data_IF_179591326634
#
_entry.id   IF_179591326634
#
_cell.length_a   1.000
_cell.length_b   1.000
_cell.length_c   1.000
_cell.angle_alpha   90.00
_cell.angle_beta   90.00
_cell.angle_gamma   90.00
#
_symmetry.space_group_name_H-M   'P 1'
#
loop_
_entity.id
_entity.type
_entity.pdbx_description
1 polymer ?
#
# COMPACT_ATOMS: atom_id res chain seq x y z
N UNK A 1 20.90 -54.74 36.36
CA UNK A 1 21.74 -53.33 36.06
C UNK A 1 22.55 -53.19 34.62
N UNK A 2 22.55 -53.63 34.28
CA UNK A 2 23.79 -53.60 33.15
C UNK A 2 23.20 -52.96 31.88
N UNK A 3 22.10 -53.43 31.40
CA UNK A 3 20.94 -52.84 30.25
C UNK A 3 20.40 -51.60 30.64
N UNK A 4 20.50 -51.53 31.54
CA UNK A 4 19.14 -50.09 32.51
C UNK A 4 20.90 -48.77 32.03
N UNK A 5 21.75 -48.96 31.98
CA UNK A 5 22.88 -48.10 32.04
C UNK A 5 23.03 -48.32 30.81
N UNK A 6 23.04 -49.01 29.50
CA UNK A 6 23.16 -48.74 27.95
C UNK A 6 22.04 -48.31 27.46
N UNK A 7 20.77 -48.07 28.01
CA UNK A 7 19.34 -47.59 28.07
C UNK A 7 19.64 -45.99 28.20
N UNK A 8 20.06 -45.72 29.23
CA UNK A 8 20.35 -44.37 29.70
C UNK A 8 21.43 -43.63 28.84
N UNK A 9 22.76 -44.47 28.06
CA UNK A 9 23.44 -43.79 27.81
C UNK A 9 23.39 -43.51 25.95
N UNK A 10 22.28 -44.12 26.04
CA UNK A 10 21.95 -44.48 23.86
C UNK A 10 20.94 -43.27 24.18
N UNK A 11 19.97 -42.65 25.56
CA UNK A 11 18.87 -41.88 25.87
C UNK A 11 20.10 -39.93 25.76
N UNK A 12 20.49 -40.23 26.42
CA UNK A 12 21.77 -39.01 26.79
C UNK A 12 22.42 -38.95 25.34
N UNK A 13 22.99 -39.99 24.08
CA UNK A 13 23.53 -39.41 23.07
C UNK A 13 22.63 -39.22 22.38
N UNK A 14 21.01 -39.84 22.35
CA UNK A 14 19.96 -38.70 21.49
C UNK A 14 19.91 -37.59 21.65
N UNK A 15 20.14 -37.11 22.97
CA UNK A 15 19.66 -36.14 23.59
C UNK A 15 20.68 -35.02 22.83
N UNK A 16 21.87 -35.33 23.00
CA UNK A 16 22.84 -34.45 22.52
C UNK A 16 22.78 -34.06 20.97
N UNK A 17 22.21 -35.08 20.29
CA UNK A 17 21.85 -35.07 18.89
C UNK A 17 20.87 -33.99 18.54
N UNK A 18 19.98 -34.40 19.43
CA UNK A 18 18.05 -33.35 19.24
C UNK A 18 19.07 -32.06 19.93
N UNK A 19 19.91 -31.79 20.30
CA UNK A 19 20.39 -30.11 20.91
C UNK A 19 21.36 -29.79 19.96
N UNK A 20 21.66 -30.32 19.49
CA UNK A 20 22.72 -30.09 17.88
C UNK A 20 21.45 -29.61 16.81
N UNK A 21 20.96 -30.54 16.51
CA UNK A 21 19.63 -30.20 15.42
C UNK A 21 18.55 -29.08 15.65
N UNK A 22 18.30 -28.97 17.09
CA UNK A 22 17.68 -27.49 17.57
C UNK A 22 18.47 -26.32 17.32
N UNK A 23 20.19 -26.30 17.37
CA UNK A 23 20.69 -25.40 17.29
C UNK A 23 20.96 -25.13 15.96
N UNK A 24 21.03 -26.08 15.25
CA UNK A 24 21.20 -25.93 13.77
C UNK A 24 20.01 -25.19 12.98
N UNK A 25 18.95 -25.80 13.31
CA UNK A 25 17.81 -25.33 12.96
C UNK A 25 17.42 -23.64 13.26
N UNK A 26 17.20 -23.20 14.53
CA UNK A 26 18.04 -21.81 14.88
C UNK A 26 18.15 -21.12 14.17
N UNK A 27 19.99 -21.72 13.68
CA UNK A 27 20.79 -21.13 12.75
C UNK A 27 20.12 -20.58 11.29
N UNK A 28 20.00 -21.82 11.03
CA UNK A 28 18.70 -21.58 9.52
C UNK A 28 17.35 -21.15 9.71
N UNK A 29 17.00 -20.98 10.72
CA UNK A 29 15.76 -19.84 11.00
C UNK A 29 16.31 -18.32 10.67
N UNK A 30 17.47 -18.51 11.40
CA UNK A 30 17.98 -17.06 11.78
C UNK A 30 18.94 -16.02 10.23
N UNK A 31 19.09 -17.00 9.52
CA UNK A 31 20.11 -17.27 8.21
C UNK A 31 18.62 -16.85 7.26
N UNK A 32 17.50 -17.70 7.34
CA UNK A 32 16.66 -17.45 6.42
C UNK A 32 16.05 -16.38 6.44
N UNK A 33 15.77 -15.58 7.71
CA UNK A 33 14.98 -14.08 8.31
C UNK A 33 16.18 -13.32 7.31
N UNK A 34 17.29 -12.87 7.75
CA UNK A 34 18.15 -12.51 7.14
C UNK A 34 17.98 -12.29 5.90
N UNK A 35 18.27 -13.38 4.94
CA UNK A 35 17.59 -13.42 3.53
C UNK A 35 16.51 -12.77 3.05
N UNK A 36 15.67 -12.97 4.00
CA UNK A 36 14.39 -12.71 3.36
C UNK A 36 13.81 -11.12 3.77
N UNK A 37 14.77 -10.51 4.82
CA UNK A 37 14.96 -9.12 4.83
C UNK A 37 15.66 -7.96 3.42
N UNK A 38 16.82 -8.82 3.13
CA UNK A 38 17.46 -8.75 1.86
C UNK A 38 16.78 -8.40 0.51
N UNK A 39 16.20 -10.18 0.13
CA UNK A 39 15.33 -10.06 -0.47
C UNK A 39 14.27 -8.84 -0.74
N UNK A 40 13.59 -8.56 0.55
CA UNK A 40 12.25 -7.87 0.35
C UNK A 40 12.99 -6.25 0.39
N UNK A 41 14.14 -6.37 0.49
CA UNK A 41 14.98 -4.68 0.12
C UNK A 41 15.18 -4.27 -1.26
N UNK A 42 15.56 -5.86 -1.44
CA UNK A 42 15.73 -5.73 -3.50
C UNK A 42 14.18 -5.00 -3.93
N UNK A 43 13.35 -6.11 -3.22
CA UNK A 43 11.96 -6.55 -4.30
C UNK A 43 10.64 -4.81 -3.73
N UNK A 44 11.20 -4.42 -2.81
CA UNK A 44 10.25 -3.51 -2.39
C UNK A 44 11.55 -1.85 -2.27
N UNK A 45 11.92 -1.66 -3.48
CA UNK A 45 12.85 -0.42 -2.81
C UNK A 45 11.98 0.62 -2.70
N UNK A 46 10.37 0.91 -3.03
CA UNK A 46 9.54 1.83 -2.81
C UNK A 46 8.99 2.07 -1.25
N UNK A 47 9.32 1.02 -0.49
CA UNK A 47 9.05 1.38 1.02
C UNK A 47 10.09 1.83 1.80
N UNK A 48 10.94 1.99 1.15
CA UNK A 48 12.23 2.52 2.18
C UNK A 48 12.08 4.54 1.59
N UNK A 49 11.56 4.36 0.76
CA UNK A 49 11.23 6.07 0.76
C UNK A 49 10.50 6.62 1.62
N UNK A 50 11.58 8.10 2.34
CA UNK A 50 10.55 8.52 3.19
C UNK A 50 9.42 9.00 2.99
N UNK A 51 8.24 9.37 3.67
CA UNK A 51 7.52 9.53 3.97
C UNK A 51 6.95 10.34 3.00
N UNK A 52 7.82 11.48 2.78
CA UNK A 52 7.41 12.63 2.66
C UNK A 52 7.68 12.89 0.43
N UNK A 53 8.73 12.37 0.73
CA UNK A 53 9.64 11.89 -0.83
C UNK A 53 7.93 10.47 -1.89
N UNK A 54 7.69 9.62 -1.01
CA UNK A 54 6.70 9.19 -1.48
C UNK A 54 5.41 9.96 -1.33
N UNK A 55 4.57 10.88 -0.41
CA UNK A 55 3.76 12.03 -0.75
C UNK A 55 4.37 13.17 -1.99
N UNK A 56 5.28 13.08 -2.21
CA UNK A 56 5.70 13.85 -3.12
C UNK A 56 5.48 13.03 -4.76
N UNK A 57 5.56 12.07 -4.33
CA UNK A 57 5.50 11.19 -5.67
C UNK A 57 3.63 11.24 -6.17
N UNK A 58 3.08 10.96 -4.86
CA UNK A 58 2.01 10.63 -5.45
C UNK A 58 1.30 12.39 -5.91
N UNK A 59 1.85 13.70 -5.30
CA UNK A 59 0.93 14.19 -5.85
C UNK A 59 1.50 14.86 -6.94
N UNK A 60 2.62 14.40 -7.69
CA UNK A 60 3.41 14.68 -8.76
C UNK A 60 3.03 13.99 -9.78
N UNK A 61 2.35 12.47 -9.15
CA UNK A 61 1.31 11.80 -10.43
C UNK A 61 -0.10 12.47 -10.42
N UNK A 62 -1.04 13.18 -9.21
CA UNK A 62 -1.81 14.08 -9.90
C UNK A 62 -1.47 15.15 -11.15
N UNK A 63 -0.87 15.95 -10.67
CA UNK A 63 -0.21 17.20 -11.59
C UNK A 63 -0.33 16.19 -13.58
N UNK A 64 0.46 15.06 -13.80
CA UNK A 64 0.14 14.79 -15.04
C UNK A 64 -1.19 13.96 -15.61
N UNK A 65 -2.00 14.19 -14.50
CA UNK A 65 -3.48 13.72 -15.28
C UNK A 65 -3.96 14.90 -15.18
N UNK A 66 -3.72 16.14 -14.99
CA UNK A 66 -4.55 17.05 -15.24
C UNK A 66 -3.98 17.80 -16.72
N UNK A 67 -2.44 17.75 -16.69
CA UNK A 67 -2.30 18.33 -17.85
C UNK A 67 -2.42 17.37 -19.00
N UNK A 68 -2.99 16.07 -19.00
CA UNK A 68 -3.46 15.41 -20.44
C UNK A 68 -4.66 15.86 -20.30
N UNK A 69 -5.48 16.32 -19.49
CA UNK A 69 -7.00 17.01 -19.96
C UNK A 69 -7.18 18.01 -20.46
N UNK A 70 -6.09 18.46 -21.73
CA UNK A 70 -5.76 19.44 -22.65
C UNK A 70 -6.13 18.26 -24.04
N UNK A 71 -6.13 17.40 -24.33
CA UNK A 71 -6.73 16.74 -25.10
C UNK A 71 -8.59 15.95 -25.08
N UNK A 72 -8.77 16.70 -26.48
CA UNK A 72 -10.12 16.44 -26.41
C UNK A 72 -11.22 15.87 -25.88
N UNK A 73 -10.98 14.77 -25.57
CA UNK A 73 -11.72 13.33 -24.74
C UNK A 73 -11.39 12.86 -23.90
N UNK A 74 -11.85 12.97 -22.61
CA UNK A 74 -11.62 12.36 -21.29
C UNK A 74 -12.81 12.17 -21.00
N UNK A 75 -13.53 11.60 -20.86
CA UNK A 75 -15.07 10.72 -20.83
C UNK A 75 -14.19 10.02 -19.42
N UNK A 76 -14.25 10.65 -18.45
CA UNK A 76 -13.68 9.12 -17.18
C UNK A 76 -14.50 8.64 -17.80
N UNK A 77 -14.28 7.12 -18.26
CA UNK A 77 -15.51 5.82 -17.93
C UNK A 77 -16.27 6.24 -16.32
N UNK A 78 -17.38 5.74 -15.80
CA UNK A 78 -17.78 5.58 -14.73
C UNK A 78 -17.06 4.42 -13.76
N UNK A 79 -16.21 4.09 -13.49
CA UNK A 79 -15.01 3.22 -12.86
C UNK A 79 -13.84 3.13 -13.00
N UNK A 80 -13.15 4.28 -13.99
CA UNK A 80 -12.15 4.30 -14.04
C UNK A 80 -11.72 5.24 -12.59
N UNK A 81 -10.72 3.89 -11.87
CA UNK A 81 -10.18 4.28 -10.80
C UNK A 81 -9.23 5.44 -10.63
N UNK A 82 -9.70 6.39 -10.42
CA UNK A 82 -9.05 7.84 -10.05
C UNK A 82 -7.42 7.47 -10.02
N UNK A 83 -6.63 8.11 -10.60
CA UNK A 83 -5.35 7.96 -10.29
C UNK A 83 -5.17 8.13 -8.63
N UNK A 84 -5.48 8.61 -8.18
CA UNK A 84 -5.63 8.84 -6.41
C UNK A 84 -5.66 8.19 -6.03
N UNK A 85 -6.63 6.43 -6.25
CA UNK A 85 -7.00 5.23 -5.95
C UNK A 85 -5.66 4.09 -6.47
N UNK A 86 -4.54 4.64 -7.80
CA UNK A 86 -3.92 3.93 -7.84
C UNK A 86 -2.99 3.10 -6.69
N UNK A 87 -2.34 4.36 -6.14
CA UNK A 87 -1.13 4.10 -4.89
C UNK A 87 -1.61 2.95 -3.89
N UNK A 88 -3.02 3.21 -3.46
CA UNK A 88 -3.62 2.39 -2.90
C UNK A 88 -3.90 0.93 -2.70
N UNK A 89 -3.55 0.69 -3.98
CA UNK A 89 -3.39 -0.61 -4.81
C UNK A 89 -2.00 -1.54 -4.73
N UNK A 90 -1.10 -0.57 -4.41
CA UNK A 90 0.14 -1.06 -4.31
C UNK A 90 0.63 -1.93 -3.18
N UNK A 91 0.40 -1.60 -2.00
CA UNK A 91 0.79 -2.30 -0.98
C UNK A 91 0.03 -1.24 -0.02
N UNK A 92 0.25 -2.03 1.71
CA UNK A 92 -0.66 -1.81 2.48
C UNK A 92 0.16 0.13 3.19
N UNK A 93 1.43 -0.16 3.05
CA UNK A 93 2.36 1.51 3.38
C UNK A 93 2.11 2.55 2.58
N UNK A 94 1.83 1.64 0.90
CA UNK A 94 1.75 3.26 -0.18
C UNK A 94 -0.27 3.75 0.35
N UNK A 95 -0.76 2.59 0.26
CA UNK A 95 -2.18 2.56 1.14
C UNK A 95 -2.55 3.71 2.20
N UNK A 96 -1.63 3.09 3.07
CA UNK A 96 -1.99 4.12 4.57
C UNK A 96 -0.82 5.72 4.65
N UNK A 97 0.05 6.05 3.81
CA UNK A 97 0.95 6.96 3.65
C UNK A 97 -0.35 7.93 2.30
N UNK A 98 -1.07 7.75 1.01
CA UNK A 98 -2.06 8.21 0.38
C UNK A 98 -3.21 8.36 0.89
N UNK A 99 -3.45 8.06 2.29
CA UNK A 99 -4.98 8.13 3.12
C UNK A 99 -4.30 9.09 3.98
N UNK A 100 -3.29 9.22 4.60
CA UNK A 100 -2.27 10.07 5.03
C UNK A 100 -1.89 11.78 4.61
N UNK A 101 -1.96 11.74 3.62
CA UNK A 101 -1.63 13.11 2.59
C UNK A 101 -2.94 13.54 1.99
N UNK A 102 -2.71 14.58 3.05
CA UNK A 102 -4.57 15.21 2.82
C UNK A 102 -4.26 16.47 1.38
N UNK A 103 -3.22 16.72 0.76
CA UNK A 103 -3.20 17.37 -0.22
C UNK A 103 -3.41 16.23 -1.38
N UNK A 104 -3.75 14.68 -1.46
CA UNK A 104 -4.37 14.27 -2.34
C UNK A 104 -5.96 14.37 -2.57
N UNK A 105 -6.50 14.21 -1.13
CA UNK A 105 -7.73 14.41 -0.86
C UNK A 105 -8.49 15.70 -1.34
N UNK A 106 -7.21 16.82 -1.45
CA UNK A 106 -8.12 18.20 -1.52
C UNK A 106 -8.49 18.49 -3.35
N UNK A 107 -7.60 17.58 -4.37
CA UNK A 107 -7.83 17.15 -5.53
C UNK A 107 -9.08 16.13 -6.13
N UNK A 108 -9.99 15.83 -5.20
CA UNK A 108 -10.83 15.16 -5.88
C UNK A 108 -12.31 16.13 -5.83
N UNK A 109 -12.58 15.96 -7.39
CA UNK A 109 -14.11 16.85 -7.24
C UNK A 109 -14.90 15.35 -7.24
N UNK A 110 -15.95 15.42 -6.49
CA UNK A 110 -17.44 14.53 -6.34
C UNK A 110 -18.15 15.05 -7.16
N UNK A 111 -18.58 14.60 -8.00
CA UNK A 111 -19.37 15.34 -9.33
C UNK A 111 -20.84 14.38 -8.65
N UNK A 112 -21.62 15.27 -7.68
CA UNK A 112 -22.94 14.17 -7.39
C UNK A 112 -23.93 14.37 -8.61
N UNK A 113 -24.30 13.10 -9.11
CA UNK A 113 -25.23 13.18 -9.93
C UNK A 113 -26.45 13.77 -9.83
N UNK A 114 -26.89 15.17 -10.12
CA UNK A 114 -28.71 15.51 -9.98
C UNK A 114 -29.19 14.04 -10.45
N UNK A 115 -30.07 14.40 -9.12
CA UNK A 115 -31.44 13.73 -9.77
C UNK A 115 -32.01 14.20 -10.79
N UNK A 116 -32.57 13.10 -12.05
CA UNK A 116 -33.18 14.04 -13.20
C UNK A 116 -34.30 14.50 -13.05
N UNK A 117 -34.89 14.29 -11.82
CA UNK A 117 -35.99 15.28 -11.28
C UNK A 117 -36.16 16.12 -11.65
N UNK A 118 -34.84 17.16 -10.91
CA UNK A 118 -34.60 18.38 -11.32
C UNK A 118 -34.88 19.15 -12.34
N UNK A 119 -34.68 18.15 -13.71
CA UNK A 119 -34.06 18.83 -14.76
C UNK A 119 -35.18 19.72 -15.48
N UNK A 120 -36.36 19.72 -15.22
CA UNK A 120 -37.72 19.96 -15.68
C UNK A 120 -37.98 21.29 -15.25
N UNK A 121 -37.40 22.06 -14.19
CA UNK A 121 -37.70 23.07 -13.43
C UNK A 121 -37.16 24.49 -13.89
N UNK A 122 -37.19 24.60 -15.49
CA UNK A 122 -36.72 25.76 -16.05
C UNK A 122 -37.74 26.98 -15.68
N UNK A 123 -37.84 27.06 -14.86
CA UNK A 123 -38.77 28.77 -14.42
C UNK A 123 -37.94 29.01 -13.12
N UNK A 124 -37.20 30.16 -12.88
CA UNK A 124 -36.66 31.11 -12.17
C UNK A 124 -35.09 31.46 -12.26
N UNK A 125 -35.01 32.22 -12.92
CA UNK A 125 -33.44 32.70 -12.89
C UNK A 125 -32.73 33.62 -11.76
N UNK A 126 -32.00 33.36 -11.22
CA UNK A 126 -31.44 34.27 -10.48
C UNK A 126 -29.71 34.23 -11.12
N UNK A 127 -29.72 35.72 -11.36
CA UNK A 127 -28.53 36.37 -11.71
C UNK A 127 -28.25 36.73 -9.98
N UNK A 128 -26.91 36.51 -9.95
CA UNK A 128 -26.16 36.51 -8.76
C UNK A 128 -24.40 36.35 -8.81
N UNK A 129 -23.78 37.31 -9.15
CA UNK A 129 -22.55 37.52 -9.17
C UNK A 129 -21.51 37.16 -8.01
N UNK A 130 -20.22 37.08 -8.69
CA UNK A 130 -19.47 36.05 -7.88
C UNK A 130 -18.80 36.57 -6.34
N UNK A 131 -18.10 35.60 -6.21
CA UNK A 131 -17.14 35.62 -5.20
C UNK A 131 -15.68 35.31 -5.63
N UNK A 132 -14.57 35.94 -5.64
CA UNK A 132 -13.17 35.96 -5.28
C UNK A 132 -13.31 35.27 -4.05
N UNK A 133 -11.76 34.55 -4.16
CA UNK A 133 -11.13 34.55 -2.98
C UNK A 133 -9.80 33.22 -3.26
#
# INVERSE_FOLDING_TARGET
MSEELILRARIDESSAEIAVYKMLLKKLEQDRSLVQRQLNAVLDPISRLPLEISSEIFLLSLAADHITKEHPNPLPKPGAHSVLMAPMNVSNTWSAIALATLALWTAIRVDFPVPEACRGSSRFGFRGRGFDI
#
